data_IF_205457563753
#
_entry.id   IF_205457563753
#
_cell.length_a   1.000
_cell.length_b   1.000
_cell.length_c   1.000
_cell.angle_alpha   90.00
_cell.angle_beta   90.00
_cell.angle_gamma   90.00
#
_symmetry.space_group_name_H-M   'P 1'
#
loop_
_entity.id
_entity.type
_entity.pdbx_description
1 polymer ?
#
# COMPACT_ATOMS: atom_id res chain seq x y z
N UNK A 1 -63.87 -3.07 -34.38
CA UNK A 1 -64.47 -3.38 -32.78
C UNK A 1 -64.86 -3.90 -32.78
N UNK A 2 -64.11 -5.34 -31.97
CA UNK A 2 -64.64 -6.48 -31.05
C UNK A 2 -64.02 -6.06 -29.44
N UNK A 3 -64.80 -6.39 -28.78
CA UNK A 3 -64.54 -6.56 -27.38
C UNK A 3 -64.32 -7.76 -27.42
N UNK A 4 -63.81 -8.50 -26.24
CA UNK A 4 -63.96 -8.06 -25.04
C UNK A 4 -62.81 -8.81 -24.16
N UNK A 5 -62.32 -8.34 -23.24
CA UNK A 5 -61.13 -8.87 -21.73
C UNK A 5 -61.80 -9.46 -21.01
N UNK A 6 -60.66 -10.30 -20.17
CA UNK A 6 -60.95 -11.01 -18.48
C UNK A 6 -61.68 -12.27 -18.68
N UNK A 7 -60.79 -12.97 -17.75
CA UNK A 7 -60.71 -12.69 -16.28
C UNK A 7 -60.11 -14.21 -16.42
N UNK A 8 -58.29 -14.34 -15.15
CA UNK A 8 -58.14 -14.59 -13.80
C UNK A 8 -57.74 -15.88 -13.33
N UNK A 9 -56.62 -15.23 -12.67
CA UNK A 9 -56.01 -16.59 -11.70
C UNK A 9 -55.97 -18.08 -11.91
N UNK A 10 -54.71 -18.72 -11.33
CA UNK A 10 -54.92 -19.48 -10.40
C UNK A 10 -53.30 -19.08 -9.85
N UNK A 11 -53.29 -18.38 -8.38
CA UNK A 11 -52.29 -18.76 -7.41
C UNK A 11 -51.53 -20.33 -7.15
N UNK A 12 -50.43 -20.14 -6.80
CA UNK A 12 -49.96 -21.48 -6.23
C UNK A 12 -48.61 -21.21 -5.73
N UNK A 13 -48.55 -20.44 -4.61
CA UNK A 13 -47.68 -20.53 -3.65
C UNK A 13 -46.64 -21.46 -3.00
N UNK A 14 -45.55 -22.04 -3.36
CA UNK A 14 -45.08 -23.01 -2.73
C UNK A 14 -43.89 -22.57 -1.97
N UNK A 15 -44.67 -22.77 -0.61
CA UNK A 15 -43.46 -22.54 0.73
C UNK A 15 -43.03 -24.08 1.37
N UNK A 16 -42.45 -23.65 1.64
CA UNK A 16 -41.92 -25.46 2.82
C UNK A 16 -40.26 -24.85 1.81
N UNK A 17 -39.49 -25.08 3.24
CA UNK A 17 -39.76 -24.58 4.33
C UNK A 17 -37.80 -24.83 5.11
N UNK A 18 -37.88 -23.63 5.78
CA UNK A 18 -36.19 -23.61 7.06
C UNK A 18 -36.47 -24.69 7.93
N UNK A 19 -35.17 -25.09 7.72
CA UNK A 19 -34.85 -26.27 8.74
C UNK A 19 -33.60 -25.28 9.64
N UNK A 20 -34.74 -24.81 10.80
CA UNK A 20 -32.90 -24.51 12.20
C UNK A 20 -33.17 -25.64 12.73
N UNK A 21 -31.77 -25.71 12.99
CA UNK A 21 -31.27 -26.72 13.63
C UNK A 21 -30.52 -26.05 14.59
N UNK A 22 -31.08 -26.10 15.98
CA UNK A 22 -30.27 -25.75 17.21
C UNK A 22 -30.06 -27.24 17.53
N UNK A 23 -29.00 -26.91 18.82
CA UNK A 23 -28.26 -27.95 19.91
C UNK A 23 -26.88 -28.37 19.34
N UNK A 24 -25.65 -28.57 19.98
CA UNK A 24 -25.28 -27.76 21.54
C UNK A 24 -23.59 -27.94 21.77
N UNK A 25 -23.59 -27.16 22.40
CA UNK A 25 -21.79 -27.20 23.50
C UNK A 25 -21.43 -28.42 23.45
N UNK A 26 -19.98 -28.24 23.10
CA UNK A 26 -19.05 -28.81 23.98
C UNK A 26 -17.76 -28.28 23.30
N UNK A 27 -17.30 -27.55 24.67
CA UNK A 27 -16.66 -27.47 25.40
C UNK A 27 -14.93 -27.65 25.04
N UNK A 28 -14.24 -27.27 25.39
CA UNK A 28 -12.99 -27.26 25.83
C UNK A 28 -11.37 -27.69 24.65
N UNK A 29 -10.78 -26.82 24.31
CA UNK A 29 -9.65 -26.19 24.56
C UNK A 29 -8.97 -24.54 24.38
N UNK A 30 -9.13 -23.33 24.76
CA UNK A 30 -8.69 -22.32 25.25
C UNK A 30 -7.68 -22.19 25.19
N UNK A 31 -6.79 -22.14 23.67
CA UNK A 31 -5.39 -21.33 23.77
C UNK A 31 -5.23 -19.88 23.23
N UNK A 32 -5.68 -18.89 23.77
CA UNK A 32 -5.22 -17.85 23.90
C UNK A 32 -4.02 -17.30 23.83
N UNK A 33 -3.52 -16.43 23.12
CA UNK A 33 -2.05 -15.53 23.61
C UNK A 33 -2.73 -14.29 23.90
N UNK A 34 -2.81 -14.09 24.76
CA UNK A 34 -3.08 -12.75 25.52
C UNK A 34 -2.25 -12.51 26.80
N UNK A 35 -1.14 -12.08 26.47
CA UNK A 35 0.01 -11.69 27.24
C UNK A 35 1.69 -11.61 27.21
N UNK A 36 2.01 -10.63 25.95
CA UNK A 36 3.24 -10.42 26.27
C UNK A 36 3.73 -8.77 25.41
N UNK A 37 2.47 -8.05 25.48
CA UNK A 37 2.76 -6.87 25.44
C UNK A 37 2.15 -6.17 26.14
N UNK A 38 2.82 -4.93 26.78
CA UNK A 38 2.84 -4.33 28.33
C UNK A 38 3.46 -5.05 29.43
N UNK A 39 4.64 -4.83 29.60
CA UNK A 39 5.68 -4.65 30.18
C UNK A 39 6.88 -4.65 29.69
N UNK A 40 7.28 -3.12 28.73
CA UNK A 40 8.31 -2.34 28.51
C UNK A 40 7.97 -1.08 28.14
N UNK A 41 6.86 -0.38 28.72
CA UNK A 41 6.81 1.40 28.73
C UNK A 41 6.73 1.74 29.74
N UNK A 42 7.08 1.51 31.26
CA UNK A 42 6.94 2.01 31.92
C UNK A 42 8.46 1.46 33.02
N UNK A 43 9.54 2.43 32.65
CA UNK A 43 10.39 2.33 33.87
C UNK A 43 11.54 3.40 32.94
N UNK A 44 11.81 3.95 31.36
CA UNK A 44 12.72 4.67 31.16
C UNK A 44 12.51 6.63 31.04
N UNK A 45 11.73 6.67 32.08
CA UNK A 45 11.26 8.35 32.03
C UNK A 45 11.86 9.05 33.22
N UNK A 46 13.03 8.46 33.73
CA UNK A 46 12.99 9.46 35.33
C UNK A 46 14.70 8.62 35.38
N UNK A 47 15.17 9.11 34.71
CA UNK A 47 16.95 8.75 35.12
C UNK A 47 18.19 9.75 33.93
N UNK A 48 17.30 10.83 33.29
CA UNK A 48 17.69 11.44 32.09
C UNK A 48 17.96 13.26 33.03
N UNK A 49 18.33 13.46 33.98
CA UNK A 49 18.26 14.68 34.23
C UNK A 49 19.20 14.77 35.80
N UNK A 50 20.23 14.28 36.09
CA UNK A 50 21.11 14.23 36.93
C UNK A 50 22.74 14.29 36.22
N UNK A 51 22.99 14.22 35.16
CA UNK A 51 24.37 14.07 34.71
C UNK A 51 24.85 15.08 33.66
N UNK A 52 23.65 15.88 33.55
CA UNK A 52 24.33 16.99 32.44
C UNK A 52 25.40 18.36 33.62
N UNK A 53 25.23 18.26 34.62
CA UNK A 53 25.84 19.29 35.36
C UNK A 53 27.30 19.12 35.69
N UNK A 54 27.83 17.69 35.80
CA UNK A 54 29.48 17.89 36.16
C UNK A 54 30.49 16.61 34.96
N UNK A 55 30.41 18.04 33.94
CA UNK A 55 32.12 17.12 33.37
C UNK A 55 32.36 18.36 32.62
N UNK A 56 32.51 19.57 33.39
CA UNK A 56 33.61 20.71 32.60
C UNK A 56 34.91 20.80 33.27
N UNK A 57 35.51 19.90 33.04
CA UNK A 57 37.44 19.40 33.22
C UNK A 57 38.16 18.54 32.44
N UNK A 58 38.92 18.66 31.70
CA UNK A 58 40.22 17.81 31.49
C UNK A 58 40.06 16.92 29.98
N UNK A 59 40.41 18.05 29.24
CA UNK A 59 41.19 17.45 28.09
C UNK A 59 42.66 16.47 28.33
N UNK A 60 42.55 15.52 27.64
CA UNK A 60 44.00 14.82 27.66
C UNK A 60 43.62 13.47 26.06
N UNK A 61 44.76 14.02 25.71
CA UNK A 61 44.51 13.08 23.99
C UNK A 61 45.38 12.34 24.34
N UNK A 62 44.36 11.42 23.40
CA UNK A 62 44.63 9.61 23.02
C UNK A 62 44.26 9.46 21.35
N UNK A 63 45.09 9.18 20.46
CA UNK A 63 44.54 9.40 19.02
C UNK A 63 44.01 7.53 19.02
N UNK A 64 42.87 7.87 18.95
CA UNK A 64 41.61 6.96 18.14
C UNK A 64 41.61 7.22 16.85
N UNK A 65 42.40 6.26 16.03
CA UNK A 65 42.00 6.42 14.40
C UNK A 65 40.80 6.12 14.41
N UNK A 66 39.91 6.86 13.84
CA UNK A 66 38.80 7.02 13.42
C UNK A 66 38.39 5.69 11.90
N UNK A 67 37.74 4.85 11.69
CA UNK A 67 37.88 4.16 10.94
C UNK A 67 36.12 4.83 10.17
N UNK A 68 36.98 5.68 9.43
CA UNK A 68 35.82 6.50 8.57
C UNK A 68 35.05 5.32 7.23
N UNK A 69 34.08 5.13 8.07
CA UNK A 69 33.16 4.64 7.11
C UNK A 69 32.78 5.81 5.86
N UNK A 70 33.06 5.30 4.55
CA UNK A 70 32.96 6.29 3.60
C UNK A 70 31.20 6.42 3.41
N UNK A 71 31.26 8.20 4.09
CA UNK A 71 29.94 8.89 3.54
C UNK A 71 29.66 8.77 2.41
N UNK A 72 28.44 7.94 1.77
CA UNK A 72 28.43 8.34 0.10
C UNK A 72 28.22 9.51 -0.23
N UNK A 73 28.28 10.21 -0.57
CA UNK A 73 27.57 11.25 -1.26
C UNK A 73 26.43 10.94 -1.86
N UNK A 74 25.59 10.82 -1.81
CA UNK A 74 23.78 10.88 -2.12
C UNK A 74 23.88 11.58 -3.58
N UNK A 75 24.45 11.27 -4.83
CA UNK A 75 24.53 11.76 -6.15
C UNK A 75 22.65 12.20 -6.52
N UNK A 76 22.57 13.66 -5.82
CA UNK A 76 21.11 13.81 -6.72
C UNK A 76 20.78 14.13 -7.55
N UNK A 77 20.39 13.80 -8.94
CA UNK A 77 20.29 13.88 -10.20
C UNK A 77 18.90 14.21 -9.95
N UNK A 78 18.96 15.80 -10.67
CA UNK A 78 17.28 16.70 -10.30
C UNK A 78 16.57 16.17 -11.40
N UNK A 79 15.59 15.86 -10.99
CA UNK A 79 14.18 15.53 -11.70
C UNK A 79 13.26 16.69 -11.07
N UNK A 80 12.69 17.48 -11.04
CA UNK A 80 12.01 18.46 -10.19
C UNK A 80 10.33 18.08 -10.76
N UNK A 81 9.60 17.53 -10.39
CA UNK A 81 8.32 17.21 -9.79
C UNK A 81 7.72 18.83 -9.29
N UNK A 82 6.47 18.94 -9.73
CA UNK A 82 5.54 20.81 -9.38
C UNK A 82 4.55 19.45 -9.01
N UNK A 83 4.23 20.10 -7.75
CA UNK A 83 3.30 19.81 -7.18
C UNK A 83 2.55 21.22 -6.76
N UNK A 84 1.22 21.44 -7.05
CA UNK A 84 0.46 22.30 -7.04
C UNK A 84 1.01 24.28 -7.11
N UNK A 85 2.11 23.70 -8.06
CA UNK A 85 2.74 25.14 -8.31
C UNK A 85 4.21 25.39 -7.51
N UNK A 86 4.24 24.31 -6.11
CA UNK A 86 5.15 25.16 -4.97
C UNK A 86 6.36 23.98 -4.59
N UNK A 87 5.98 22.09 -4.52
CA UNK A 87 7.13 21.40 -4.53
C UNK A 87 7.68 21.00 -5.39
N UNK A 88 9.19 20.91 -5.16
CA UNK A 88 10.03 19.86 -5.71
C UNK A 88 10.86 18.83 -5.32
N UNK A 89 10.48 17.73 -5.84
CA UNK A 89 10.91 16.34 -5.42
C UNK A 89 12.16 16.15 -5.74
N UNK A 90 12.88 15.78 -5.27
CA UNK A 90 14.43 15.02 -5.50
C UNK A 90 14.52 13.85 -5.32
N UNK A 91 15.36 13.23 -6.65
CA UNK A 91 15.08 11.67 -6.89
C UNK A 91 15.83 11.17 -5.90
N UNK A 92 15.39 10.10 -5.17
CA UNK A 92 15.69 9.70 -4.34
C UNK A 92 16.63 7.60 -5.46
N UNK A 93 17.38 6.93 -4.50
CA UNK A 93 17.70 5.91 -4.58
C UNK A 93 16.77 4.38 -4.91
N UNK A 94 17.21 3.62 -5.34
CA UNK A 94 16.14 2.70 -5.99
C UNK A 94 16.17 1.90 -4.56
N UNK A 95 17.31 1.81 -3.77
CA UNK A 95 17.30 0.88 -2.28
C UNK A 95 16.81 2.09 -1.50
N UNK A 96 16.73 2.91 -1.17
CA UNK A 96 15.74 3.87 -0.34
C UNK A 96 14.52 3.17 -0.30
N UNK A 97 14.04 2.90 -2.05
CA UNK A 97 12.36 2.57 -1.88
C UNK A 97 12.16 1.35 -1.40
N UNK A 98 12.92 0.32 -1.58
CA UNK A 98 13.41 -1.17 -1.27
C UNK A 98 13.64 -0.78 0.52
N UNK A 99 14.57 -0.16 0.52
CA UNK A 99 14.48 -0.04 2.15
C UNK A 99 13.35 0.00 2.92
N UNK A 100 12.64 1.61 2.20
CA UNK A 100 11.08 1.61 2.94
C UNK A 100 9.94 0.65 3.02
N UNK A 101 9.84 0.04 1.94
CA UNK A 101 9.12 -1.33 1.91
C UNK A 101 9.67 -2.49 3.30
N UNK A 102 10.88 -2.93 2.39
CA UNK A 102 11.31 -3.78 3.64
C UNK A 102 11.10 -3.44 4.95
N UNK A 103 11.57 -2.11 5.88
CA UNK A 103 10.75 -1.44 6.97
C UNK A 103 9.52 -1.54 7.47
N UNK A 104 8.71 -1.48 6.13
CA UNK A 104 7.24 -1.33 6.20
C UNK A 104 7.12 -2.82 6.85
N UNK A 105 7.13 -3.72 6.25
CA UNK A 105 6.60 -5.08 6.32
C UNK A 105 7.64 -5.64 7.18
N UNK A 106 8.88 -4.90 7.94
CA UNK A 106 9.79 -5.87 8.74
C UNK A 106 10.43 -7.28 7.94
N UNK A 107 10.60 -6.69 7.06
CA UNK A 107 11.58 -7.41 5.80
C UNK A 107 12.94 -7.49 6.42
N UNK A 108 13.67 -8.63 6.06
CA UNK A 108 15.56 -8.26 5.79
C UNK A 108 15.94 -8.05 4.15
N UNK A 109 15.73 -9.05 3.64
CA UNK A 109 15.71 -9.08 2.07
C UNK A 109 14.19 -9.18 1.21
N UNK A 110 13.45 -9.01 0.75
CA UNK A 110 13.14 -9.89 -0.31
C UNK A 110 12.92 -9.17 -1.75
N UNK A 111 12.73 -10.25 -2.25
CA UNK A 111 12.46 -10.43 -3.98
C UNK A 111 11.33 -10.11 -4.41
N UNK A 112 11.28 -9.18 -5.68
CA UNK A 112 10.75 -8.64 -6.12
C UNK A 112 9.13 -9.83 -6.26
N UNK A 113 9.25 -10.94 -6.40
CA UNK A 113 8.27 -11.61 -6.21
C UNK A 113 7.27 -12.12 -4.45
N UNK A 114 8.05 -11.44 -3.90
CA UNK A 114 7.48 -11.26 -2.06
C UNK A 114 5.87 -11.04 -2.26
N UNK A 115 5.17 -11.73 -1.83
CA UNK A 115 3.93 -11.31 -1.59
C UNK A 115 3.63 -10.67 -0.22
N UNK A 116 3.15 -9.41 -0.72
CA UNK A 116 3.23 -8.15 0.74
C UNK A 116 1.98 -8.55 1.13
N UNK A 117 0.71 -8.41 0.04
CA UNK A 117 -0.09 -8.28 0.76
C UNK A 117 -1.20 -9.03 -0.18
N UNK A 118 -2.55 -9.90 0.56
CA UNK A 118 -3.48 -10.60 -0.36
C UNK A 118 -4.60 -9.83 -0.38
N UNK A 119 -5.39 -10.01 -1.71
CA UNK A 119 -6.63 -9.17 -1.75
C UNK A 119 -7.59 -10.21 -2.46
N UNK A 120 -8.76 -10.19 -1.67
CA UNK A 120 -9.75 -11.44 -2.04
C UNK A 120 -11.10 -10.50 -2.66
N UNK A 121 -11.55 -10.83 -3.95
CA UNK A 121 -12.83 -9.94 -4.37
C UNK A 121 -13.33 -11.53 -4.93
N UNK A 122 -14.26 -11.74 -4.62
CA UNK A 122 -15.49 -12.86 -4.97
C UNK A 122 -14.40 -14.45 -4.28
N UNK A 123 -14.68 -15.20 -5.63
CA UNK A 123 -13.74 -16.18 -4.83
C UNK A 123 -12.24 -16.40 -5.27
N UNK A 124 -11.78 -14.68 -6.21
CA UNK A 124 -10.73 -14.87 -6.74
C UNK A 124 -9.69 -14.08 -5.91
N UNK A 125 -8.33 -14.29 -5.82
CA UNK A 125 -7.01 -13.87 -5.01
C UNK A 125 -6.20 -12.78 -6.04
N UNK A 126 -5.88 -12.29 -5.39
CA UNK A 126 -4.93 -11.09 -6.39
C UNK A 126 -3.50 -10.80 -5.34
N UNK A 127 -2.46 -10.48 -5.66
CA UNK A 127 -1.34 -10.25 -4.30
C UNK A 127 -0.88 -8.83 -4.80
N UNK A 128 -0.35 -7.77 -4.06
CA UNK A 128 0.57 -6.80 -3.64
C UNK A 128 1.59 -7.32 -3.37
N UNK A 129 2.57 -7.47 -4.28
CA UNK A 129 4.02 -7.69 -4.68
C UNK A 129 5.17 -6.82 -4.05
N UNK A 130 6.04 -7.11 -3.86
CA UNK A 130 7.49 -6.25 -3.28
C UNK A 130 7.25 -5.46 -4.86
N UNK A 131 7.47 -5.99 -6.11
CA UNK A 131 7.50 -5.96 -7.29
C UNK A 131 9.40 -5.17 -7.61
N UNK A 132 8.90 -4.62 -8.55
CA UNK A 132 10.75 -4.01 -9.22
C UNK A 132 9.98 -3.00 -10.15
N UNK A 133 10.93 -1.85 -11.14
CA UNK A 133 10.61 -0.76 -11.49
C UNK A 133 9.35 -1.40 -12.56
N UNK A 134 9.13 -2.00 -12.92
CA UNK A 134 7.63 -2.80 -13.80
C UNK A 134 6.29 -3.02 -13.65
N UNK A 135 6.60 -3.75 -12.00
CA UNK A 135 5.20 -3.68 -11.24
C UNK A 135 5.32 -3.75 -9.42
N UNK A 136 3.94 -4.02 -8.78
CA UNK A 136 4.23 -3.78 -7.50
C UNK A 136 4.30 -2.70 -6.23
N UNK A 137 4.65 -2.99 -5.46
CA UNK A 137 5.07 -1.60 -4.55
C UNK A 137 5.92 -1.04 -4.98
N UNK A 138 7.16 -0.78 -5.09
CA UNK A 138 8.11 -0.46 -5.53
C UNK A 138 8.30 0.58 -6.90
N UNK A 139 7.53 -0.10 -8.16
CA UNK A 139 6.81 1.00 -9.16
C UNK A 139 5.86 1.69 -8.31
N UNK A 140 4.99 1.55 -8.24
CA UNK A 140 3.85 2.17 -6.91
C UNK A 140 4.69 3.78 -6.55
N UNK A 141 6.05 3.35 -5.77
CA UNK A 141 6.11 4.06 -4.75
C UNK A 141 7.28 5.01 -5.95
N UNK A 142 8.32 3.95 -6.89
CA UNK A 142 9.38 4.80 -7.23
C UNK A 142 9.10 5.80 -8.72
N UNK A 143 7.38 5.00 -8.75
CA UNK A 143 7.13 5.99 -10.24
C UNK A 143 5.65 7.34 -9.36
N UNK A 144 5.51 7.14 -8.98
CA UNK A 144 3.91 8.13 -8.69
C UNK A 144 4.14 8.50 -6.96
N UNK A 145 5.33 7.99 -6.21
CA UNK A 145 5.15 8.82 -4.94
C UNK A 145 6.21 9.83 -4.74
N UNK A 146 5.65 10.73 -4.53
CA UNK A 146 6.46 12.15 -5.10
C UNK A 146 7.89 12.04 -3.68
N UNK A 147 7.99 10.96 -2.71
CA UNK A 147 8.57 11.28 -1.63
C UNK A 147 9.91 9.66 -2.19
N UNK A 148 9.43 9.06 -2.75
CA UNK A 148 10.10 7.84 -3.02
C UNK A 148 10.42 7.52 -4.29
N UNK A 149 10.00 9.27 -5.36
CA UNK A 149 10.72 8.97 -6.72
C UNK A 149 12.01 8.88 -7.25
N UNK A 150 12.25 7.58 -7.70
CA UNK A 150 13.60 7.38 -8.31
C UNK A 150 13.94 7.93 -9.82
N UNK A 151 12.93 7.87 -10.62
CA UNK A 151 12.71 8.54 -12.30
C UNK A 151 12.23 7.49 -12.89
N UNK A 152 11.58 6.82 -12.18
CA UNK A 152 10.74 5.57 -12.69
C UNK A 152 9.84 6.37 -14.13
N UNK A 153 9.83 5.99 -15.00
CA UNK A 153 9.45 6.81 -16.71
C UNK A 153 9.76 8.40 -16.77
N UNK A 154 10.93 8.80 -16.37
CA UNK A 154 10.90 9.95 -17.02
C UNK A 154 11.07 10.28 -18.24
N UNK A 155 10.71 11.14 -19.00
CA UNK A 155 10.71 11.56 -20.07
C UNK A 155 10.07 10.66 -21.46
N UNK A 156 9.41 9.61 -20.51
CA UNK A 156 8.09 8.72 -21.11
C UNK A 156 7.09 9.28 -21.23
N UNK A 157 6.34 10.43 -20.90
CA UNK A 157 4.81 10.92 -20.62
C UNK A 157 4.60 11.76 -18.96
N UNK A 158 3.72 12.26 -19.45
CA UNK A 158 2.92 12.92 -18.27
C UNK A 158 2.65 11.83 -17.09
N UNK A 159 3.82 11.61 -16.00
CA UNK A 159 3.19 11.07 -14.39
C UNK A 159 2.61 11.69 -13.92
N UNK A 160 1.68 10.81 -12.84
CA UNK A 160 0.85 11.09 -12.16
C UNK A 160 1.60 10.98 -10.43
N UNK A 161 1.18 11.53 -9.78
CA UNK A 161 1.90 11.77 -8.72
C UNK A 161 0.57 11.65 -7.31
N UNK A 162 1.21 11.08 -6.06
CA UNK A 162 0.22 10.97 -4.94
C UNK A 162 0.52 12.37 -4.43
N UNK A 163 -0.62 12.51 -3.51
CA UNK A 163 -0.28 13.51 -2.13
C UNK A 163 0.59 12.91 -1.65
N UNK A 164 1.52 13.83 -1.24
CA UNK A 164 2.76 13.46 -0.27
C UNK A 164 2.38 13.05 1.05
N UNK A 165 1.47 13.25 1.68
CA UNK A 165 0.50 12.76 3.01
C UNK A 165 0.27 11.52 2.70
N UNK A 166 0.07 10.67 1.80
CA UNK A 166 -0.13 9.39 1.18
C UNK A 166 0.74 8.43 1.69
N UNK A 167 0.61 7.51 3.09
CA UNK A 167 1.62 6.55 3.39
C UNK A 167 1.55 5.42 2.12
N UNK A 168 2.34 4.08 2.43
CA UNK A 168 2.34 2.99 2.07
C UNK A 168 1.01 1.89 2.66
N UNK A 169 0.79 2.62 4.24
CA UNK A 169 -0.89 1.94 4.58
C UNK A 169 -1.92 2.50 3.38
N UNK A 170 -1.74 4.17 3.32
CA UNK A 170 -2.78 4.30 2.48
C UNK A 170 -3.05 3.78 1.13
N UNK A 171 -1.80 3.46 0.69
CA UNK A 171 -1.85 2.84 -0.79
C UNK A 171 -2.49 1.13 -0.61
N UNK A 172 -2.21 0.99 0.52
CA UNK A 172 -2.72 -0.84 0.09
C UNK A 172 -4.05 -0.86 0.61
N UNK A 173 -4.60 0.25 1.14
CA UNK A 173 -6.01 0.21 1.75
C UNK A 173 -6.88 1.10 0.40
N UNK A 174 -6.17 1.72 -0.39
CA UNK A 174 -6.74 2.35 -1.92
C UNK A 174 -6.65 0.95 -2.33
N UNK A 175 -6.17 -0.05 -3.11
CA UNK A 175 -6.10 -1.13 -3.49
C UNK A 175 -6.98 -1.74 -2.76
N UNK A 176 -7.30 -1.71 -1.86
CA UNK A 176 -8.36 -2.83 -1.05
C UNK A 176 -10.19 -2.34 -1.38
N UNK A 177 -9.98 -0.79 -1.30
CA UNK A 177 -11.05 -0.41 -1.31
C UNK A 177 -11.19 -0.09 -2.98
N UNK A 178 -10.55 0.28 -3.68
CA UNK A 178 -11.01 0.24 -5.12
C UNK A 178 -11.41 -1.26 -6.04
N UNK A 179 -10.05 -1.90 -4.89
CA UNK A 179 -10.81 -3.42 -5.87
C UNK A 179 -12.10 -4.31 -5.47
N UNK A 180 -12.57 -3.60 -4.41
CA UNK A 180 -14.27 -4.01 -3.78
C UNK A 180 -15.05 -2.80 -4.49
N UNK A 181 -14.69 -1.86 -5.22
CA UNK A 181 -15.93 -1.05 -5.69
C UNK A 181 -16.02 -1.73 -7.15
N UNK A 182 -15.07 -2.20 -7.81
CA UNK A 182 -15.12 -2.94 -9.03
C UNK A 182 -15.10 -4.45 -8.92
N UNK A 183 -15.72 -5.11 -8.18
CA UNK A 183 -15.29 -6.44 -7.51
C UNK A 183 -15.59 -7.11 -8.50
N UNK A 184 -16.61 -7.32 -9.21
CA UNK A 184 -17.59 -8.06 -10.46
C UNK A 184 -16.41 -8.31 -11.41
N UNK A 185 -15.82 -6.87 -12.08
CA UNK A 185 -15.17 -6.94 -13.01
C UNK A 185 -13.42 -7.73 -12.93
N UNK A 186 -12.83 -7.18 -11.42
CA UNK A 186 -11.61 -7.86 -10.99
C UNK A 186 -12.14 -9.13 -11.16
N UNK A 187 -12.54 -9.70 -10.75
CA UNK A 187 -13.27 -11.45 -10.24
C UNK A 187 -13.49 -11.84 -11.74
N UNK A 188 -14.00 -11.19 -12.57
CA UNK A 188 -13.87 -11.59 -14.09
C UNK A 188 -12.62 -12.09 -14.95
N UNK A 189 -11.86 -10.95 -14.60
CA UNK A 189 -11.09 -10.46 -15.28
C UNK A 189 -9.69 -11.77 -14.80
N UNK A 190 -9.65 -11.92 -13.72
CA UNK A 190 -8.62 -12.82 -12.62
C UNK A 190 -9.14 -14.63 -13.30
N UNK A 191 -10.77 -14.87 -12.99
CA UNK A 191 -10.70 -16.22 -13.75
C UNK A 191 -10.32 -16.65 -15.35
N UNK A 192 -10.53 -15.30 -16.01
CA UNK A 192 -9.77 -15.72 -17.26
C UNK A 192 -8.31 -15.63 -17.06
N UNK A 193 -7.53 -14.80 -16.59
CA UNK A 193 -6.28 -14.61 -16.82
C UNK A 193 -6.18 -13.40 -17.68
N UNK A 194 -7.15 -12.93 -17.33
CA UNK A 194 -7.00 -10.99 -18.03
C UNK A 194 -6.38 -10.38 -17.61
N UNK A 195 -5.95 -9.50 -18.30
CA UNK A 195 -5.11 -7.70 -17.33
C UNK A 195 -6.08 -7.30 -17.29
N UNK A 196 -6.12 -6.31 -16.27
CA UNK A 196 -8.04 -5.81 -16.05
C UNK A 196 -7.37 -4.08 -15.51
N UNK A 197 -8.02 -3.38 -15.80
CA UNK A 197 -7.69 -1.78 -15.59
C UNK A 197 -8.45 -1.15 -15.01
N UNK A 198 -9.01 -0.75 -13.43
CA UNK A 198 -10.57 -0.28 -12.89
C UNK A 198 -9.81 1.24 -12.40
N UNK A 199 -10.89 1.59 -12.27
CA UNK A 199 -11.04 3.10 -11.76
C UNK A 199 -11.83 3.56 -9.95
N UNK A 200 -11.34 3.55 -9.20
CA UNK A 200 -12.60 4.15 -8.00
C UNK A 200 -11.68 5.43 -7.02
N UNK A 201 -12.93 5.19 -6.46
CA UNK A 201 -12.16 6.89 -5.64
C UNK A 201 -11.69 6.14 -4.23
N UNK A 202 -11.00 6.91 -3.69
CA UNK A 202 -10.50 7.31 -2.59
C UNK A 202 -10.30 8.32 -1.44
N UNK A 203 -11.22 8.97 -0.86
CA UNK A 203 -11.37 10.22 0.03
C UNK A 203 -11.47 11.22 -1.37
N UNK A 204 -12.63 10.89 -2.00
CA UNK A 204 -13.62 11.83 -2.99
C UNK A 204 -12.13 11.92 -4.21
N UNK A 205 -10.87 11.54 -4.22
CA UNK A 205 -10.29 11.61 -5.44
C UNK A 205 -9.99 10.16 -5.82
N UNK A 206 -9.79 10.65 -7.75
CA UNK A 206 -9.82 9.28 -8.27
C UNK A 206 -8.90 8.72 -9.15
N UNK A 207 -8.85 7.66 -8.76
CA UNK A 207 -7.16 6.43 -8.93
C UNK A 207 -7.46 5.41 -9.74
N UNK A 208 -6.36 5.01 -10.61
CA UNK A 208 -6.42 3.71 -11.33
C UNK A 208 -5.20 2.45 -10.83
N UNK A 209 -6.33 1.27 -10.99
CA UNK A 209 -5.40 -0.04 -10.60
C UNK A 209 -5.15 -0.58 -11.74
N UNK A 210 -4.26 -1.15 -11.88
CA UNK A 210 -4.02 -2.00 -13.14
C UNK A 210 -3.54 -3.53 -11.72
N UNK A 211 -4.52 -4.40 -12.24
CA UNK A 211 -4.02 -6.10 -11.91
C UNK A 211 -3.70 -6.62 -13.16
N UNK A 212 -2.35 -7.62 -13.33
CA UNK A 212 -2.32 -8.76 -14.03
C UNK A 212 -1.49 -9.68 -14.09
N UNK A 213 -2.11 -10.65 -14.44
CA UNK A 213 -1.29 -12.11 -14.05
C UNK A 213 -1.47 -12.12 -12.36
N UNK A 214 -2.62 -12.31 -12.31
CA UNK A 214 -2.58 -12.30 -10.11
C UNK A 214 -2.18 -11.62 -9.43
N UNK A 215 -1.41 -10.29 -9.87
CA UNK A 215 -0.93 -9.19 -9.20
C UNK A 215 -1.02 -7.94 -9.42
N UNK A 216 -0.45 -7.19 -8.58
CA UNK A 216 -0.59 -5.21 -8.87
C UNK A 216 0.78 -5.04 -9.62
N UNK A 217 -0.21 -4.35 -10.43
CA UNK A 217 0.77 -3.77 -11.59
C UNK A 217 1.71 -2.02 -11.39
N UNK A 218 0.29 -1.74 -11.16
CA UNK A 218 0.77 -0.28 -10.49
C UNK A 218 -0.89 0.13 -9.83
N UNK A 219 -1.25 1.27 -9.02
CA UNK A 219 -1.82 2.19 -8.54
C UNK A 219 -1.55 3.48 -8.64
N UNK A 220 -2.31 4.77 -9.27
CA UNK A 220 -1.61 6.14 -9.70
C UNK A 220 -2.74 6.80 -9.12
N UNK A 221 -2.87 8.28 -9.35
CA UNK A 221 -3.98 9.47 -9.68
C UNK A 221 -4.00 9.50 -10.90
N UNK A 222 -5.54 9.41 -10.75
CA UNK A 222 -5.82 9.34 -12.45
C UNK A 222 -6.97 10.80 -12.97
N UNK A 223 -6.04 11.25 -13.83
CA UNK A 223 -5.99 13.08 -13.89
C UNK A 223 -6.42 13.83 -13.32
N UNK A 224 -4.83 13.56 -12.56
CA UNK A 224 -4.98 14.80 -11.50
C UNK A 224 -3.25 14.82 -10.94
N UNK A 225 -2.84 15.71 -10.43
CA UNK A 225 -1.44 15.89 -9.97
C UNK A 225 -0.37 15.46 -11.21
N UNK A 226 -0.73 15.55 -12.38
CA UNK A 226 0.34 15.42 -13.62
C UNK A 226 1.94 16.23 -13.01
N UNK A 227 2.53 15.41 -12.89
CA UNK A 227 4.33 15.66 -12.57
C UNK A 227 5.01 16.97 -14.58
N UNK A 228 5.43 17.75 -13.95
CA UNK A 228 5.81 18.06 -15.29
C UNK A 228 7.37 18.20 -14.71
N UNK A 229 8.17 17.95 -15.84
CA UNK A 229 9.61 17.74 -15.92
C UNK A 229 9.93 19.16 -16.59
N UNK A 230 11.14 19.99 -15.76
CA UNK A 230 11.80 21.24 -16.11
C UNK A 230 13.12 20.42 -17.15
N UNK A 231 13.49 20.58 -18.23
CA UNK A 231 14.63 20.23 -18.96
C UNK A 231 15.79 21.24 -18.47
#
# INVERSE_FOLDING_TARGET
>A
MKFKKSILTLLSAVLLSSTLIPSAFAKDNVIKPEKAFIQQTQSNEQENISNIEKMEKEESTESIKPSVAPIIPILIRAGVIIWRGYKTYEWVSEEIVEGAIEEHYGLRYASSNTSLMQYKVGNEVFHLRFGNRNFGLEHILGKHHPEYYYGIGFGSGTNTMFDPSITIEDIENMIAVISHQNKTRIERALRNDERVVVRGTWQDEEYRLVIDDGKVITLYPYGWNEAQYED
#
